data_IF_730820264855
#
_entry.id   IF_730820264855
#
_cell.length_a   1.000
_cell.length_b   1.000
_cell.length_c   1.000
_cell.angle_alpha   90.00
_cell.angle_beta   90.00
_cell.angle_gamma   90.00
#
_symmetry.space_group_name_H-M   'P 1'
#
loop_
_entity.id
_entity.type
_entity.pdbx_description
1 polymer ?
#
# COMPACT_ATOMS: atom_id res chain seq x y z
N UNK A 1 7.64 9.95 1.34
CA UNK A 1 6.67 10.69 2.23
C UNK A 1 6.32 12.03 1.68
N UNK A 2 5.46 12.45 2.07
CA UNK A 2 4.84 14.09 1.94
C UNK A 2 5.46 14.88 2.79
N UNK A 3 5.62 14.92 4.14
CA UNK A 3 6.54 15.39 4.80
C UNK A 3 8.10 15.89 4.37
N UNK A 4 8.32 14.90 4.09
CA UNK A 4 10.11 14.94 3.52
C UNK A 4 10.60 15.74 2.26
N UNK A 5 9.12 15.29 1.29
CA UNK A 5 9.16 16.37 -0.04
C UNK A 5 8.53 17.40 0.12
N UNK A 6 7.49 18.02 0.87
CA UNK A 6 6.69 19.35 1.18
C UNK A 6 7.39 20.08 2.16
N UNK A 7 8.20 19.82 3.19
CA UNK A 7 8.56 20.66 3.59
C UNK A 7 9.66 22.12 3.51
N UNK A 8 9.24 23.38 3.54
CA UNK A 8 9.84 24.28 3.56
C UNK A 8 10.32 25.51 4.50
N UNK A 9 11.11 26.37 4.43
CA UNK A 9 11.36 27.18 5.05
C UNK A 9 10.24 28.56 5.56
N UNK A 10 9.76 28.65 6.33
CA UNK A 10 8.87 29.44 6.98
C UNK A 10 9.59 30.81 7.10
N UNK A 11 10.68 30.56 8.25
CA UNK A 11 11.14 32.17 7.76
C UNK A 11 12.61 31.43 9.33
N UNK A 12 13.76 32.70 9.67
CA UNK A 12 15.00 32.30 10.10
C UNK A 12 14.34 33.23 11.27
N UNK A 13 14.86 32.45 12.35
CA UNK A 13 14.40 32.82 13.96
C UNK A 13 14.99 33.66 14.21
N UNK A 14 14.89 34.70 14.99
CA UNK A 14 15.61 35.39 16.00
C UNK A 14 16.68 35.54 16.52
N UNK A 15 18.38 36.40 16.58
CA UNK A 15 18.80 35.59 17.07
C UNK A 15 18.69 35.03 18.32
N UNK A 16 18.11 35.66 19.58
CA UNK A 16 18.27 35.33 20.76
C UNK A 16 17.44 33.97 20.78
N UNK A 17 16.50 33.53 19.52
CA UNK A 17 15.76 32.11 19.73
C UNK A 17 16.83 30.85 19.42
N UNK A 18 18.25 31.54 18.77
CA UNK A 18 18.49 30.28 17.79
C UNK A 18 19.23 29.28 19.02
N UNK A 19 20.23 29.78 20.27
CA UNK A 19 20.66 28.85 21.05
C UNK A 19 19.80 27.73 22.58
N UNK A 20 18.53 28.63 22.23
CA UNK A 20 17.16 27.39 22.81
C UNK A 20 16.63 26.70 21.66
N UNK A 21 16.34 27.05 20.45
CA UNK A 21 16.19 26.19 19.63
C UNK A 21 17.55 25.12 19.65
N UNK A 22 18.62 25.43 19.45
CA UNK A 22 19.59 24.06 19.43
C UNK A 22 19.70 23.18 20.36
N UNK A 23 19.69 24.26 21.44
CA UNK A 23 19.02 23.22 23.01
C UNK A 23 17.97 21.81 23.21
N UNK A 24 16.59 22.35 22.26
CA UNK A 24 15.94 21.73 22.10
C UNK A 24 16.24 20.68 21.34
N UNK A 25 16.67 20.87 19.99
CA UNK A 25 16.83 20.02 18.83
C UNK A 25 18.26 19.03 19.26
N UNK A 26 18.62 19.54 20.11
CA UNK A 26 19.68 18.28 21.10
C UNK A 26 19.50 17.13 22.03
N UNK A 27 18.72 17.87 22.49
CA UNK A 27 17.82 16.99 23.57
C UNK A 27 16.86 16.33 23.21
N UNK A 28 15.70 16.59 22.49
CA UNK A 28 14.44 16.09 22.02
C UNK A 28 14.18 15.78 20.84
N UNK A 29 15.10 15.86 20.30
CA UNK A 29 15.29 15.95 18.33
C UNK A 29 15.20 15.00 17.82
N UNK A 30 14.44 14.58 16.84
CA UNK A 30 14.16 13.42 16.10
C UNK A 30 15.51 13.33 14.84
N UNK A 31 16.67 12.63 15.18
CA UNK A 31 17.24 12.52 13.92
C UNK A 31 16.98 12.37 12.52
N UNK A 32 17.00 12.60 11.64
CA UNK A 32 16.40 11.78 10.12
C UNK A 32 17.52 11.53 9.15
N UNK A 33 17.16 10.87 8.79
CA UNK A 33 18.44 10.66 7.70
C UNK A 33 18.00 9.79 6.52
N UNK A 34 18.22 10.51 5.32
CA UNK A 34 17.74 9.93 4.18
C UNK A 34 18.82 8.84 3.31
N UNK A 35 18.84 8.03 3.20
CA UNK A 35 19.52 7.12 2.08
C UNK A 35 19.46 6.84 0.74
N UNK A 36 20.10 6.94 -0.10
CA UNK A 36 19.61 6.79 -1.24
C UNK A 36 20.17 5.42 -1.84
N UNK A 37 20.47 4.93 -2.66
CA UNK A 37 20.86 3.79 -3.68
C UNK A 37 22.02 3.45 -3.03
N UNK A 38 22.87 2.12 -2.81
CA UNK A 38 23.57 1.71 -2.11
C UNK A 38 24.46 2.45 -0.51
N UNK A 39 23.19 2.27 -0.05
CA UNK A 39 23.16 3.17 1.67
C UNK A 39 24.18 4.69 1.68
N UNK A 40 24.17 5.02 0.56
CA UNK A 40 24.32 6.33 0.13
C UNK A 40 23.77 7.84 1.23
N UNK A 41 24.47 8.23 2.48
CA UNK A 41 23.99 9.21 2.76
C UNK A 41 23.21 10.75 2.24
N UNK A 42 22.24 10.67 1.48
CA UNK A 42 21.71 11.82 1.29
C UNK A 42 21.68 13.09 1.52
N UNK A 43 20.85 13.13 2.86
CA UNK A 43 20.51 14.04 3.46
C UNK A 43 20.23 14.01 5.01
N UNK A 44 21.11 14.62 5.99
CA UNK A 44 20.32 14.21 7.95
C UNK A 44 19.96 15.98 7.68
N UNK A 45 19.44 15.56 9.05
CA UNK A 45 18.87 16.91 9.90
C UNK A 45 18.05 16.51 10.80
N UNK A 46 17.82 17.21 11.76
CA UNK A 46 17.04 16.56 13.41
C UNK A 46 16.10 17.69 13.06
N UNK A 47 14.66 17.12 13.87
CA UNK A 47 13.49 17.92 14.26
C UNK A 47 12.76 17.98 15.23
N UNK A 48 12.81 19.11 16.11
CA UNK A 48 12.55 19.76 17.05
C UNK A 48 11.44 19.64 17.58
N UNK A 49 11.02 20.85 18.37
CA UNK A 49 9.71 21.29 18.74
C UNK A 49 9.46 21.79 18.28
N UNK A 50 7.85 22.34 18.10
CA UNK A 50 7.24 23.40 17.36
C UNK A 50 7.42 24.98 18.07
N UNK A 51 7.10 26.21 17.55
CA UNK A 51 7.00 27.32 17.63
C UNK A 51 5.90 27.53 18.90
N UNK A 52 6.10 28.91 19.38
CA UNK A 52 5.38 28.93 20.59
C UNK A 52 3.25 29.29 20.24
N UNK A 53 3.35 29.79 18.76
CA UNK A 53 1.82 29.63 18.53
C UNK A 53 1.41 28.19 17.76
N UNK A 54 2.27 27.34 17.74
CA UNK A 54 2.76 25.93 17.30
C UNK A 54 2.06 25.55 15.68
N UNK A 55 2.52 26.73 15.03
CA UNK A 55 2.32 27.10 13.56
C UNK A 55 3.66 26.96 12.44
N UNK A 56 4.54 26.02 13.09
CA UNK A 56 6.28 25.77 12.82
C UNK A 56 7.18 24.73 13.30
N UNK A 57 7.89 24.46 12.84
CA UNK A 57 8.43 23.11 13.78
C UNK A 57 10.04 23.29 13.69
N UNK A 58 10.71 23.66 14.75
CA UNK A 58 12.30 23.87 14.62
C UNK A 58 12.93 22.54 13.79
N UNK A 59 13.70 22.51 12.71
CA UNK A 59 14.43 21.83 12.02
C UNK A 59 16.00 22.36 11.85
N UNK A 60 17.10 21.74 11.59
CA UNK A 60 18.22 21.97 11.64
C UNK A 60 19.32 21.04 10.61
N UNK A 61 19.38 21.51 9.86
CA UNK A 61 20.63 20.45 9.10
C UNK A 61 22.07 19.57 9.71
N UNK A 62 22.09 18.66 9.41
CA UNK A 62 23.01 18.46 10.47
C UNK A 62 24.28 18.51 10.45
N UNK A 63 25.41 19.05 11.51
CA UNK A 63 26.74 20.30 11.05
C UNK A 63 26.60 21.31 10.22
N UNK A 64 25.10 21.77 11.08
CA UNK A 64 24.71 23.59 10.81
C UNK A 64 24.59 24.14 12.35
N UNK A 65 24.87 25.06 12.41
CA UNK A 65 24.55 25.65 13.53
C UNK A 65 23.46 26.91 13.17
N UNK A 66 22.61 26.74 12.29
CA UNK A 66 22.02 27.52 11.98
C UNK A 66 20.54 26.63 12.04
N UNK A 67 19.30 26.99 12.99
CA UNK A 67 17.92 26.28 13.35
C UNK A 67 16.92 27.21 12.06
N UNK A 68 15.93 26.46 11.71
CA UNK A 68 14.88 27.23 10.93
C UNK A 68 13.70 26.91 11.48
N UNK A 69 12.88 27.91 11.62
CA UNK A 69 11.39 27.65 11.54
C UNK A 69 10.69 26.70 10.17
N UNK A 70 10.06 25.58 10.17
CA UNK A 70 9.73 25.15 8.74
C UNK A 70 8.54 24.60 8.99
N UNK A 71 7.58 24.76 7.85
CA UNK A 71 5.94 24.27 7.62
C UNK A 71 6.10 23.54 6.29
N UNK A 72 4.54 23.18 5.90
CA UNK A 72 4.44 22.77 4.41
C UNK A 72 3.51 23.66 4.20
N UNK A 73 3.37 24.07 3.01
CA UNK A 73 2.75 25.17 2.05
C UNK A 73 1.27 25.62 2.23
N UNK A 74 0.33 24.13 2.48
CA UNK A 74 -1.05 23.95 2.50
C UNK A 74 -1.65 23.77 4.78
N UNK A 75 -0.61 24.00 5.26
CA UNK A 75 -0.65 23.09 6.25
C UNK A 75 0.06 24.09 7.40
N UNK A 76 -0.17 24.54 8.41
CA UNK A 76 -0.37 25.11 9.95
C UNK A 76 -0.57 23.80 10.69
N UNK A 77 0.59 24.03 11.60
CA UNK A 77 0.91 22.62 12.20
C UNK A 77 2.36 22.03 12.89
N UNK A 78 2.57 21.77 13.74
CA UNK A 78 4.16 21.16 14.38
C UNK A 78 3.99 19.27 13.04
N UNK A 79 5.29 19.59 12.18
CA UNK A 79 5.53 18.48 11.64
C UNK A 79 6.38 17.63 12.33
N UNK A 80 6.26 17.66 13.34
CA UNK A 80 7.09 16.49 14.49
C UNK A 80 6.32 15.32 14.53
N UNK A 81 4.88 15.00 14.45
CA UNK A 81 4.64 14.03 15.03
C UNK A 81 4.32 12.90 13.42
N UNK A 82 4.43 13.46 12.41
CA UNK A 82 4.88 12.98 11.15
C UNK A 82 6.40 11.70 11.27
N UNK A 83 6.87 12.74 11.83
CA UNK A 83 8.49 12.08 11.91
C UNK A 83 8.41 10.89 12.78
N UNK A 84 7.54 10.95 13.74
CA UNK A 84 7.35 9.84 14.95
C UNK A 84 6.59 8.73 14.59
N UNK A 85 6.50 8.28 12.92
CA UNK A 85 6.55 7.01 12.81
C UNK A 85 6.94 6.14 12.46
N UNK A 86 6.79 4.81 13.02
CA UNK A 86 7.84 3.39 13.39
C UNK A 86 7.66 2.46 11.86
N UNK A 87 8.55 1.47 11.94
CA UNK A 87 8.68 0.53 11.07
C UNK A 87 7.93 0.59 9.23
N UNK A 88 6.73 -0.59 9.80
CA UNK A 88 6.09 -0.34 8.30
C UNK A 88 4.91 0.89 7.95
N UNK A 89 4.68 1.46 9.03
CA UNK A 89 4.30 2.58 9.00
C UNK A 89 5.09 3.64 7.92
N UNK A 90 6.41 3.80 8.14
CA UNK A 90 7.36 4.64 6.63
C UNK A 90 7.19 3.82 5.32
N UNK A 91 7.09 2.87 4.92
CA UNK A 91 6.99 2.10 3.64
C UNK A 91 5.92 2.58 2.82
N UNK A 92 5.76 2.25 1.61
CA UNK A 92 4.77 2.74 0.58
C UNK A 92 3.61 1.79 1.02
N UNK A 93 2.41 2.10 1.14
CA UNK A 93 1.12 1.10 1.00
C UNK A 93 1.20 0.44 -0.43
N UNK A 94 1.37 0.85 -1.23
CA UNK A 94 1.15 0.13 -2.94
C UNK A 94 1.42 -1.35 -3.25
N UNK A 95 0.18 -1.55 -3.33
CA UNK A 95 0.19 -3.43 -2.85
C UNK A 95 0.43 -3.71 -4.74
N UNK A 96 -0.87 -3.30 -5.32
CA UNK A 96 -0.81 -3.19 -7.00
C UNK A 96 -0.34 -1.85 -7.33
N UNK A 97 0.51 -2.01 -8.41
CA UNK A 97 1.12 -1.19 -8.95
C UNK A 97 1.83 -1.22 -10.45
N UNK A 98 0.74 -1.96 -10.83
CA UNK A 98 1.61 -2.62 -12.14
C UNK A 98 0.75 -1.93 -13.56
N UNK A 99 2.02 -1.37 -14.47
CA UNK A 99 1.38 -1.24 -15.77
C UNK A 99 0.95 -2.64 -16.63
N UNK A 100 -0.69 -2.23 -16.48
CA UNK A 100 -1.19 -3.54 -17.74
C UNK A 100 -0.68 -4.04 -18.41
N UNK A 101 0.05 -2.77 -19.12
CA UNK A 101 0.46 -3.27 -20.57
C UNK A 101 1.51 -4.61 -20.25
N UNK A 102 2.77 -4.73 -19.13
CA UNK A 102 3.36 -5.17 -18.79
C UNK A 102 3.12 -6.59 -18.09
N UNK A 103 1.70 -6.85 -17.72
CA UNK A 103 1.34 -7.87 -17.25
C UNK A 103 0.91 -9.22 -18.16
N UNK A 104 1.17 -10.29 -18.20
CA UNK A 104 1.49 -11.52 -19.43
C UNK A 104 0.57 -12.40 -18.54
N UNK A 105 0.54 -12.38 -17.06
CA UNK A 105 -0.10 -13.69 -16.63
C UNK A 105 -1.05 -13.34 -15.47
N UNK A 106 -2.26 -13.43 -15.39
CA UNK A 106 -3.25 -13.39 -14.03
C UNK A 106 -3.92 -14.72 -13.77
N UNK A 107 -3.89 -15.23 -12.86
CA UNK A 107 -4.83 -16.46 -12.33
C UNK A 107 -5.40 -15.95 -11.63
N UNK A 108 -6.92 -16.31 -11.16
CA UNK A 108 -7.49 -15.74 -9.81
C UNK A 108 -8.39 -17.43 -9.63
N UNK A 109 -8.06 -17.69 -8.23
CA UNK A 109 -8.55 -18.86 -7.43
C UNK A 109 -10.01 -18.77 -6.84
N UNK A 110 -10.57 -19.14 -7.17
CA UNK A 110 -12.22 -18.90 -5.98
C UNK A 110 -12.26 -20.41 -5.35
N UNK A 111 -11.77 -20.70 -4.02
CA UNK A 111 -11.17 -21.94 -4.19
C UNK A 111 -12.66 -22.73 -3.65
N UNK A 112 -14.14 -21.86 -3.65
CA UNK A 112 -15.52 -22.21 -2.49
C UNK A 112 -16.16 -22.12 -3.91
N UNK A 113 -15.81 -21.36 -5.06
CA UNK A 113 -16.55 -21.28 -6.19
C UNK A 113 -15.57 -21.80 -7.54
N UNK A 114 -15.25 -22.70 -7.49
CA UNK A 114 -14.37 -23.04 -8.46
C UNK A 114 -14.70 -22.77 -9.97
N UNK A 115 -16.33 -22.77 -10.55
CA UNK A 115 -16.75 -22.45 -11.58
C UNK A 115 -16.68 -20.73 -12.04
N UNK A 116 -15.70 -20.05 -10.78
CA UNK A 116 -15.66 -18.26 -11.15
C UNK A 116 -14.21 -18.26 -11.41
N UNK A 117 -13.98 -19.26 -11.30
CA UNK A 117 -11.61 -19.39 -11.23
C UNK A 117 -11.24 -19.55 -12.85
N UNK A 118 -10.09 -18.48 -12.83
CA UNK A 118 -9.85 -17.99 -14.58
C UNK A 118 -8.42 -17.95 -14.31
N UNK A 119 -8.10 -18.21 -15.68
CA UNK A 119 -6.81 -17.63 -15.89
C UNK A 119 -6.44 -16.94 -17.15
N UNK A 120 -6.10 -15.80 -17.25
CA UNK A 120 -5.98 -14.70 -17.74
C UNK A 120 -4.55 -14.59 -18.50
N UNK A 121 -4.26 -15.09 -19.94
CA UNK A 121 -3.02 -15.20 -20.75
C UNK A 121 -2.79 -14.33 -21.48
N UNK A 122 -1.67 -13.56 -21.70
CA UNK A 122 -1.51 -12.78 -23.13
C UNK A 122 -0.96 -13.63 -24.05
N UNK A 123 -1.97 -13.57 -25.70
CA UNK A 123 -1.54 -14.33 -26.37
C UNK A 123 -1.27 -13.24 -27.84
N UNK A 124 -0.65 -14.24 -28.93
CA UNK A 124 -0.91 -13.69 -29.94
C UNK A 124 -2.38 -12.58 -30.39
N UNK A 125 -1.91 -11.54 -30.69
CA UNK A 125 -3.17 -10.35 -30.84
C UNK A 125 -4.30 -10.04 -29.75
N UNK A 126 -3.61 -10.30 -27.99
CA UNK A 126 -4.94 -10.12 -27.43
C UNK A 126 -4.62 -10.67 -25.66
N UNK A 127 -5.68 -11.08 -25.61
CA UNK A 127 -5.41 -11.51 -24.50
C UNK A 127 -6.50 -12.60 -24.38
N UNK A 128 -6.28 -14.29 -24.19
CA UNK A 128 -6.83 -15.18 -23.54
C UNK A 128 -7.52 -15.53 -22.44
N UNK A 129 -8.93 -16.06 -22.13
CA UNK A 129 -9.10 -16.20 -20.69
C UNK A 129 -10.05 -17.95 -20.70
N UNK A 130 -9.32 -18.43 -20.02
CA UNK A 130 -9.74 -20.17 -19.79
C UNK A 130 -9.84 -19.95 -18.32
N UNK A 131 -10.67 -20.75 -18.00
CA UNK A 131 -11.13 -21.84 -16.74
C UNK A 131 -9.69 -21.80 -16.08
N UNK A 132 -9.94 -21.62 -14.40
CA UNK A 132 -8.84 -22.48 -13.81
C UNK A 132 -8.37 -23.32 -13.42
N UNK A 133 -9.77 -24.13 -13.35
CA UNK A 133 -10.23 -25.40 -13.10
C UNK A 133 -10.48 -26.68 -14.46
N UNK A 134 -9.55 -27.49 -14.90
CA UNK A 134 -10.29 -28.52 -15.97
C UNK A 134 -11.69 -29.33 -16.02
N UNK A 135 -12.14 -29.36 -14.75
CA UNK A 135 -13.32 -29.46 -14.48
C UNK A 135 -14.48 -28.81 -14.86
N UNK A 136 -14.26 -27.28 -14.94
CA UNK A 136 -15.31 -26.16 -15.25
C UNK A 136 -15.19 -26.00 -16.83
N UNK A 137 -16.43 -26.28 -17.42
CA UNK A 137 -16.47 -26.15 -18.88
C UNK A 137 -16.23 -24.62 -19.69
N UNK A 138 -15.55 -24.52 -20.35
CA UNK A 138 -15.18 -22.94 -21.02
C UNK A 138 -16.87 -22.20 -21.08
N UNK A 139 -16.71 -21.10 -21.09
CA UNK A 139 -17.94 -20.29 -21.67
C UNK A 139 -18.58 -20.42 -23.05
N UNK A 140 -19.84 -20.79 -23.31
CA UNK A 140 -20.34 -20.48 -24.44
C UNK A 140 -20.97 -18.97 -24.97
N UNK A 141 -21.15 -18.18 -23.55
CA UNK A 141 -20.85 -16.94 -24.62
C UNK A 141 -20.09 -15.88 -25.03
N UNK A 142 -20.12 -15.23 -26.30
CA UNK A 142 -19.04 -14.81 -26.99
C UNK A 142 -18.50 -13.74 -25.63
N UNK A 143 -16.47 -14.08 -26.19
CA UNK A 143 -15.88 -13.31 -25.48
C UNK A 143 -16.01 -11.42 -25.93
N UNK A 144 -16.27 -10.64 -24.89
CA UNK A 144 -16.55 -9.25 -24.86
C UNK A 144 -14.91 -8.71 -25.10
N UNK A 145 -14.64 -7.94 -26.12
CA UNK A 145 -13.64 -7.07 -26.04
C UNK A 145 -13.38 -6.10 -25.72
N UNK A 146 -12.75 -5.72 -25.00
CA UNK A 146 -12.01 -4.52 -23.83
C UNK A 146 -12.51 -5.20 -22.53
N UNK A 147 -12.65 -6.45 -22.40
CA UNK A 147 -12.97 -6.97 -20.79
C UNK A 147 -11.80 -7.10 -19.69
N UNK A 148 -10.86 -7.82 -20.77
CA UNK A 148 -9.26 -8.05 -20.25
C UNK A 148 -8.37 -7.10 -19.62
N UNK A 149 -8.68 -5.80 -21.03
CA UNK A 149 -7.72 -4.60 -20.79
C UNK A 149 -8.11 -4.09 -19.52
N UNK A 150 -9.53 -3.63 -19.70
CA UNK A 150 -10.85 -3.64 -18.24
C UNK A 150 -9.91 -3.71 -17.22
N UNK A 151 -10.27 -5.11 -17.13
CA UNK A 151 -10.05 -5.85 -15.55
C UNK A 151 -8.68 -5.53 -15.04
N UNK A 152 -7.49 -5.49 -16.24
CA UNK A 152 -5.93 -5.53 -15.74
C UNK A 152 -6.14 -4.28 -15.58
N UNK A 153 -6.84 -2.99 -15.79
CA UNK A 153 -6.49 -1.67 -14.92
C UNK A 153 -6.99 -1.85 -13.78
N UNK A 154 -7.44 -2.50 -12.88
CA UNK A 154 -7.75 -2.89 -11.52
C UNK A 154 -6.55 -2.79 -10.43
N UNK A 155 -4.82 -3.21 -11.48
CA UNK A 155 -4.09 -3.46 -11.12
C UNK A 155 -3.05 -2.68 -11.01
N UNK A 156 -3.14 -1.38 -11.56
CA UNK A 156 -2.49 -0.11 -11.95
C UNK A 156 -2.52 0.79 -10.36
N UNK A 157 -3.02 0.65 -9.27
CA UNK A 157 -3.13 1.33 -8.50
C UNK A 157 -4.32 0.73 -7.14
N UNK A 158 -3.77 0.11 -5.74
CA UNK A 158 -4.31 -0.37 -4.81
C UNK A 158 -3.35 -0.20 -3.99
N UNK A 159 -3.71 0.76 -2.53
CA UNK A 159 -3.07 0.73 -1.68
C UNK A 159 -3.53 0.00 -0.64
N UNK A 160 -2.65 -0.21 0.45
CA UNK A 160 -3.18 -0.97 1.67
C UNK A 160 -3.44 -0.11 2.83
N UNK A 161 -4.68 -0.26 3.41
CA UNK A 161 -4.95 1.00 4.46
C UNK A 161 -3.81 0.61 5.72
N UNK A 162 -3.58 -0.85 5.79
CA UNK A 162 -2.14 -1.54 6.92
C UNK A 162 -1.69 -2.31 6.55
N UNK A 163 -0.23 -2.19 6.80
CA UNK A 163 0.63 -3.44 7.15
C UNK A 163 0.27 -4.27 8.31
N UNK A 164 -0.46 -5.62 8.48
CA UNK A 164 -0.22 -6.04 9.71
C UNK A 164 0.65 -6.98 9.70
N UNK A 165 2.14 -7.09 8.85
CA UNK A 165 3.22 -8.15 9.98
C UNK A 165 3.26 -8.57 10.89
N UNK A 166 2.67 -7.82 11.84
CA UNK A 166 3.13 -8.25 13.21
C UNK A 166 1.54 -8.90 13.98
N UNK A 167 0.37 -8.97 12.82
CA UNK A 167 -0.62 -9.19 13.61
C UNK A 167 -0.73 -11.05 13.97
N UNK A 168 -1.13 -10.86 15.30
CA UNK A 168 -0.68 -12.72 16.37
C UNK A 168 -1.46 -13.71 15.87
N UNK A 169 -2.26 -13.19 15.02
CA UNK A 169 -3.13 -14.23 14.28
C UNK A 169 -2.86 -14.58 12.86
N UNK A 170 -2.02 -13.88 12.23
CA UNK A 170 -1.67 -14.66 10.93
C UNK A 170 -1.50 -15.79 10.55
N UNK A 171 -0.95 -16.84 11.22
CA UNK A 171 -0.60 -18.09 10.90
C UNK A 171 -2.38 -19.02 11.01
N UNK A 172 -3.04 -18.60 11.80
CA UNK A 172 -4.19 -18.97 12.30
C UNK A 172 -5.57 -18.55 10.79
N UNK A 173 -5.15 -17.56 10.48
CA UNK A 173 -5.99 -17.18 9.39
C UNK A 173 -5.41 -17.15 8.08
N UNK A 174 -4.08 -17.75 7.41
CA UNK A 174 -4.20 -18.46 6.76
C UNK A 174 -3.48 -19.50 6.65
N UNK A 175 -3.93 -20.68 7.77
CA UNK A 175 -4.52 -22.02 7.44
C UNK A 175 -5.97 -22.48 7.03
N UNK A 176 -6.38 -21.23 7.05
CA UNK A 176 -7.82 -21.20 6.58
C UNK A 176 -7.86 -21.11 4.64
N UNK A 177 -9.05 -21.54 4.67
CA UNK A 177 -9.40 -21.62 3.12
C UNK A 177 -9.35 -20.57 2.61
N UNK A 178 -8.80 -19.70 1.63
CA UNK A 178 -8.74 -18.40 1.46
C UNK A 178 -10.00 -18.11 0.37
N UNK A 179 -10.22 -16.58 0.28
CA UNK A 179 -11.79 -15.96 -0.09
C UNK A 179 -11.34 -16.74 -1.72
N UNK A 180 -9.41 -15.99 -1.91
CA UNK A 180 -9.60 -15.99 -3.30
C UNK A 180 -8.08 -15.49 -3.35
N UNK A 181 -7.14 -16.50 -4.35
CA UNK A 181 -6.08 -16.34 -4.28
C UNK A 181 -5.54 -16.20 -6.24
N UNK A 182 -4.97 -14.82 -5.74
CA UNK A 182 -4.39 -14.71 -7.08
C UNK A 182 -2.77 -14.73 -7.63
N UNK A 183 -2.83 -14.92 -8.58
CA UNK A 183 -0.72 -14.74 -8.73
C UNK A 183 -0.91 -13.81 -10.16
N UNK A 184 0.26 -13.17 -10.15
CA UNK A 184 0.16 -11.92 -11.30
C UNK A 184 2.03 -12.15 -11.78
N UNK A 185 2.02 -12.22 -13.13
CA UNK A 185 3.09 -12.23 -13.85
C UNK A 185 3.61 -11.42 -14.38
N UNK A 186 4.80 -10.50 -15.06
CA UNK A 186 5.20 -9.37 -15.59
C UNK A 186 6.31 -9.86 -16.41
N UNK A 187 5.91 -9.48 -17.62
CA UNK A 187 6.97 -9.18 -18.69
C UNK A 187 8.70 -9.06 -18.30
N UNK A 188 8.97 -8.17 -17.08
CA UNK A 188 10.14 -8.28 -16.40
C UNK A 188 10.47 -9.44 -15.42
N UNK A 189 9.70 -10.57 -15.66
CA UNK A 189 10.01 -11.55 -15.11
C UNK A 189 9.30 -11.92 -13.10
N UNK A 190 8.58 -10.86 -13.10
CA UNK A 190 8.42 -10.91 -11.44
C UNK A 190 6.93 -11.55 -11.49
N UNK A 191 6.75 -12.19 -10.18
CA UNK A 191 5.75 -13.18 -10.05
C UNK A 191 5.35 -12.40 -8.36
N UNK A 192 3.98 -12.31 -8.23
CA UNK A 192 3.70 -12.44 -7.09
C UNK A 192 2.10 -13.47 -6.84
N UNK A 193 2.07 -13.64 -5.85
CA UNK A 193 0.55 -14.23 -5.45
C UNK A 193 0.03 -13.75 -4.17
N UNK A 194 -0.90 -13.48 -4.33
CA UNK A 194 -1.75 -12.99 -3.10
C UNK A 194 -3.28 -13.61 -2.79
N UNK A 195 -3.14 -13.83 -1.40
CA UNK A 195 -4.16 -15.10 -0.53
C UNK A 195 -4.91 -13.87 0.23
N UNK A 196 -6.60 -13.82 -0.18
CA UNK A 196 -7.14 -13.33 0.31
C UNK A 196 -7.86 -13.95 1.06
N UNK A 197 -8.06 -13.40 2.90
CA UNK A 197 -8.86 -13.46 3.87
C UNK A 197 -9.86 -12.16 4.13
N UNK A 198 -11.13 -12.93 4.11
CA UNK A 198 -11.96 -11.97 4.44
C UNK A 198 -11.96 -11.87 5.98
N UNK A 199 -12.03 -10.30 5.88
CA UNK A 199 -12.16 -9.84 7.56
C UNK A 199 -14.15 -9.94 7.43
N UNK A 200 -14.69 -10.77 8.52
CA UNK A 200 -15.71 -10.62 8.73
C UNK A 200 -16.11 -10.01 10.04
N UNK A 201 -16.68 -8.74 10.42
CA UNK A 201 -17.44 -8.30 11.76
C UNK A 201 -17.42 -9.51 12.54
N UNK A 202 -16.82 -9.69 14.05
CA UNK A 202 -18.30 -10.56 15.07
C UNK A 202 -19.39 -9.91 15.25
N UNK A 203 -19.71 -8.42 15.26
CA UNK A 203 -20.53 -7.77 15.27
C UNK A 203 -21.52 -7.30 14.40
N UNK A 204 -21.02 -8.14 13.12
CA UNK A 204 -22.87 -7.83 12.32
C UNK A 204 -23.63 -8.21 13.19
N UNK A 205 -24.56 -7.90 13.19
CA UNK A 205 -25.94 -8.26 13.90
C UNK A 205 -26.62 -9.16 12.91
N UNK A 206 -27.26 -10.41 13.78
CA UNK A 206 -27.10 -11.48 13.57
C UNK A 206 -28.64 -11.70 12.41
N UNK A 207 -29.28 -10.90 12.17
CA UNK A 207 -30.14 -10.80 10.90
C UNK A 207 -30.11 -9.57 9.76
N UNK A 208 -28.09 -9.84 9.55
CA UNK A 208 -27.82 -9.22 8.43
C UNK A 208 -28.23 -10.69 7.38
N UNK A 209 -28.74 -11.03 6.06
CA UNK A 209 -28.69 -12.33 5.69
C UNK A 209 -27.36 -12.59 4.07
N UNK A 210 -26.72 -11.35 4.40
CA UNK A 210 -25.15 -12.19 4.14
C UNK A 210 -24.08 -11.12 4.80
N UNK A 211 -23.15 -12.02 4.97
CA UNK A 211 -22.03 -11.21 5.79
C UNK A 211 -21.31 -10.25 4.72
N UNK A 212 -21.34 -8.42 4.82
CA UNK A 212 -20.85 -7.40 4.22
C UNK A 212 -19.28 -7.81 4.31
N UNK A 213 -18.48 -8.34 3.37
CA UNK A 213 -17.04 -8.64 3.33
C UNK A 213 -16.35 -6.63 2.94
N UNK A 214 -16.34 -6.32 4.11
CA UNK A 214 -15.96 -4.68 4.02
C UNK A 214 -14.69 -4.76 3.59
N UNK A 215 -13.24 -5.93 4.31
CA UNK A 215 -12.09 -5.90 3.85
C UNK A 215 -11.67 -7.40 4.14
N UNK A 216 -10.26 -7.51 3.64
CA UNK A 216 -9.49 -8.53 3.39
C UNK A 216 -8.00 -8.48 4.23
N UNK A 217 -7.34 -9.13 4.85
CA UNK A 217 -6.55 -9.21 5.05
C UNK A 217 -5.25 -10.96 4.20
N UNK A 218 -4.36 -9.72 3.82
CA UNK A 218 -4.06 -10.60 2.12
C UNK A 218 -2.50 -10.69 2.94
N UNK A 219 -1.59 -11.97 2.39
CA UNK A 219 -0.66 -12.73 2.73
C UNK A 219 -0.05 -12.24 1.45
N UNK A 220 1.13 -11.94 0.91
CA UNK A 220 1.67 -11.54 -0.18
C UNK A 220 3.13 -12.11 -0.25
N UNK A 221 3.32 -13.14 -1.66
CA UNK A 221 4.51 -13.76 -1.63
C UNK A 221 4.91 -12.60 -3.33
N UNK A 222 6.30 -13.31 -3.19
CA UNK A 222 7.38 -13.35 -1.76
C UNK A 222 7.92 -12.62 -1.00
N UNK A 223 7.55 -11.52 -0.99
CA UNK A 223 7.83 -10.28 -0.07
C UNK A 223 7.60 -10.94 1.52
N UNK A 224 6.65 -11.20 1.92
CA UNK A 224 6.39 -12.09 2.83
C UNK A 224 5.59 -10.76 3.58
N UNK A 225 5.10 -10.01 3.27
CA UNK A 225 4.28 -8.75 3.85
C UNK A 225 2.51 -9.25 3.77
N UNK A 226 1.98 -8.97 5.21
CA UNK A 226 0.29 -9.07 5.55
C UNK A 226 -0.18 -7.87 5.75
N UNK A 227 -1.09 -7.29 4.82
CA UNK A 227 -1.74 -6.45 5.11
C UNK A 227 -3.40 -6.64 4.90
N UNK A 228 -3.76 -5.26 5.27
CA UNK A 228 -5.49 -4.99 5.20
C UNK A 228 -5.08 -4.19 3.69
N UNK A 229 -6.76 -4.48 3.15
CA UNK A 229 -7.28 -4.33 2.14
C UNK A 229 -8.62 -3.81 2.17
N UNK A 230 -8.84 -3.00 2.12
CA UNK A 230 -10.51 -2.93 1.45
C UNK A 230 -11.35 -2.98 0.42
N UNK A 231 -12.38 -3.70 0.62
CA UNK A 231 -13.24 -4.37 -0.37
C UNK A 231 -13.03 -3.40 -1.67
N UNK A 232 -13.66 -2.12 -1.42
CA UNK A 232 -14.20 -1.13 -2.30
C UNK A 232 -12.62 -1.05 -2.63
N UNK A 233 -11.67 -0.83 -2.38
CA UNK A 233 -10.51 -1.33 -3.05
C UNK A 233 -10.19 -1.92 -4.71
N UNK A 234 -10.44 -3.46 -3.99
CA UNK A 234 -9.98 -4.61 -4.70
C UNK A 234 -11.00 -5.42 -5.54
N UNK A 235 -11.99 -4.20 -5.28
CA UNK A 235 -13.39 -5.30 -5.83
C UNK A 235 -12.98 -5.55 -7.59
N UNK A 236 -12.20 -4.54 -8.19
CA UNK A 236 -12.15 -4.73 -9.57
C UNK A 236 -11.35 -5.59 -9.92
N UNK A 237 -10.44 -6.23 -9.08
CA UNK A 237 -9.75 -7.54 -9.52
C UNK A 237 -10.29 -8.98 -8.82
N UNK A 238 -10.91 -8.52 -7.94
CA UNK A 238 -12.01 -9.56 -7.49
C UNK A 238 -13.07 -10.02 -8.78
N UNK A 239 -13.10 -10.30 -9.86
CA UNK A 239 -13.96 -10.66 -10.63
C UNK A 239 -14.35 -11.94 -10.87
N UNK A 240 -15.13 -12.46 -11.38
CA UNK A 240 -15.51 -13.86 -11.55
C UNK A 240 -15.07 -14.00 -13.24
N UNK A 241 -14.72 -15.40 -13.64
CA UNK A 241 -14.77 -15.86 -14.64
C UNK A 241 -15.70 -15.60 -16.05
N UNK A 242 -17.30 -15.40 -15.22
CA UNK A 242 -18.32 -14.83 -16.53
C UNK A 242 -17.98 -13.04 -16.70
N UNK A 243 -16.98 -12.36 -15.61
CA UNK A 243 -16.85 -10.86 -16.47
C UNK A 243 -16.23 -10.74 -17.54
N UNK A 244 -15.83 -11.85 -18.07
CA UNK A 244 -15.13 -12.00 -19.88
C UNK A 244 -15.78 -12.05 -21.04
N UNK A 245 -17.06 -12.53 -20.56
CA UNK A 245 -17.75 -13.15 -21.83
C UNK A 245 -19.15 -11.83 -21.52
#
# INVERSE_FOLDING_TARGET
>A
LEVIRLVEIKYIPPQAAIEPMVKDLATQGIKVEIYGAADKLLKAYYVGGTTADERGTFMIMDGSDMPYVTSIPIMEGGLRVRYAVKGDQWRDKTVFGYDPETITYVSVEYPKQKSKSFVLERAAGGYSVKPYFDVTPPSTTPYRQGSAENYLTGFQRVIAEAFENQNPLRDTITQRVPFCVIELRTSDGNARKFTFHPVTERNSPTNAPIPVIESYLVDIEPDGDFVLLQHNLVKQILRPYEHFF
#
